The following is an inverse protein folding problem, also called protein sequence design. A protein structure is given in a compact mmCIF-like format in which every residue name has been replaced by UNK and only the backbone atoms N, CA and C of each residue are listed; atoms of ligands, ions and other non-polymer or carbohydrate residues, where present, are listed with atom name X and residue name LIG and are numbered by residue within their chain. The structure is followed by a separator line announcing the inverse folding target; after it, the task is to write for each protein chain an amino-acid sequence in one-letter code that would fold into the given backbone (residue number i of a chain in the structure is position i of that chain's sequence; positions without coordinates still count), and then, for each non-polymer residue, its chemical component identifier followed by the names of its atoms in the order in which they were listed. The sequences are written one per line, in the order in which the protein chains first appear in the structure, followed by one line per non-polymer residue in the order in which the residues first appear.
data_IF_168122158181
#
_entry.id   IF_168122158181
#
_cell.length_a   1.000
_cell.length_b   1.000
_cell.length_c   1.000
_cell.angle_alpha   90.00
_cell.angle_beta   90.00
_cell.angle_gamma   90.00
#
_symmetry.space_group_name_H-M   'P 1'
#
loop_
_entity.id
_entity.type
_entity.pdbx_description
1 polymer ?
#
# COMPACT_ATOMS: atom_id res chain seq x y z
N UNK A 1 -20.92 10.26 2.33
CA UNK A 1 -20.63 10.56 3.44
C UNK A 1 -20.81 9.79 4.45
N UNK A 2 -21.39 9.15 4.66
CA UNK A 2 -22.14 8.02 5.57
C UNK A 2 -21.11 7.28 6.05
N UNK A 3 -20.02 6.89 5.42
CA UNK A 3 -19.34 5.73 5.91
C UNK A 3 -17.72 6.17 5.96
N UNK A 4 -17.70 7.32 6.26
CA UNK A 4 -16.11 7.88 6.96
C UNK A 4 -15.82 7.30 8.22
N UNK A 5 -14.99 7.09 8.99
CA UNK A 5 -14.90 6.44 9.73
C UNK A 5 -14.76 7.46 11.27
N UNK A 6 -14.21 8.81 10.56
CA UNK A 6 -14.30 10.22 11.08
C UNK A 6 -15.34 10.83 11.04
N UNK A 7 -16.41 10.51 10.77
CA UNK A 7 -17.88 11.57 11.10
C UNK A 7 -17.85 12.48 10.69
N UNK A 8 -16.69 13.55 9.94
CA UNK A 8 -16.61 14.46 9.48
C UNK A 8 -15.23 15.09 8.26
N UNK A 9 -15.10 15.68 7.58
CA UNK A 9 -14.28 16.10 6.62
C UNK A 9 -13.35 16.69 6.74
N UNK A 10 -12.15 15.46 6.67
CA UNK A 10 -10.95 15.66 7.08
C UNK A 10 -9.75 15.03 5.94
N UNK A 11 -8.73 15.50 5.81
CA UNK A 11 -7.33 15.34 4.72
C UNK A 11 -6.63 13.73 5.58
N UNK A 12 -6.76 13.66 6.68
CA UNK A 12 -5.76 12.95 7.47
C UNK A 12 -5.38 11.44 6.84
N UNK A 13 -6.44 10.94 6.12
CA UNK A 13 -5.94 9.72 5.51
C UNK A 13 -5.44 9.28 4.32
N UNK A 14 -5.55 10.75 3.63
CA UNK A 14 -5.24 11.19 2.69
C UNK A 14 -3.37 11.24 2.74
N UNK A 15 -3.39 12.05 3.81
CA UNK A 15 -1.91 12.27 4.20
C UNK A 15 -0.98 11.25 4.90
N UNK A 16 -1.88 10.37 5.42
CA UNK A 16 -1.41 9.36 6.01
C UNK A 16 -0.51 8.46 5.16
N UNK A 17 -1.74 8.46 3.83
CA UNK A 17 -1.23 7.67 2.40
C UNK A 17 -0.06 8.27 2.04
N UNK A 18 0.04 9.22 1.93
CA UNK A 18 0.81 10.66 1.31
C UNK A 18 2.31 9.94 2.04
N UNK A 19 2.12 10.00 3.31
CA UNK A 19 3.47 9.69 3.94
C UNK A 19 4.00 8.05 4.10
N UNK A 20 3.06 7.22 4.12
CA UNK A 20 3.44 5.94 3.43
C UNK A 20 3.94 5.27 2.23
N UNK A 21 3.52 6.36 1.18
CA UNK A 21 3.96 6.58 -0.33
C UNK A 21 5.67 7.08 -0.18
N UNK A 22 5.61 8.51 0.11
CA UNK A 22 6.68 8.74 0.16
C UNK A 22 8.04 8.10 1.24
N UNK A 23 7.36 7.22 2.07
CA UNK A 23 8.46 6.18 2.95
C UNK A 23 8.95 5.31 2.42
N UNK A 24 8.08 4.57 1.29
CA UNK A 24 8.43 3.63 0.33
C UNK A 24 9.19 4.66 -0.90
N UNK A 25 9.24 5.27 -1.30
CA UNK A 25 9.43 5.98 -2.69
C UNK A 25 9.88 7.74 -2.46
N UNK A 26 10.91 8.10 -2.85
CA UNK A 26 11.83 9.34 -2.60
C UNK A 26 11.29 10.22 -3.28
N UNK A 27 11.11 10.14 -4.68
CA UNK A 27 10.57 10.35 -5.66
C UNK A 27 9.34 11.60 -5.21
N UNK A 28 8.66 11.44 -4.35
CA UNK A 28 6.98 11.94 -3.48
C UNK A 28 7.97 12.67 -2.81
N UNK A 29 8.97 13.07 -2.31
CA UNK A 29 9.26 14.05 -1.81
C UNK A 29 9.66 15.13 -1.90
N UNK A 30 9.62 16.86 -1.72
CA UNK A 30 9.67 17.45 -2.43
C UNK A 30 11.38 17.70 -2.14
N UNK A 31 12.44 18.23 -2.84
CA UNK A 31 13.59 18.57 -2.94
C UNK A 31 14.41 17.03 -3.12
N UNK A 32 14.07 16.54 -3.45
CA UNK A 32 14.75 14.47 -3.73
C UNK A 32 15.50 14.71 -4.62
N UNK A 33 16.88 13.91 -4.39
CA UNK A 33 17.43 13.80 -5.76
C UNK A 33 17.42 12.49 -5.82
N UNK A 34 16.22 11.90 -5.53
CA UNK A 34 15.52 10.87 -6.64
C UNK A 34 14.70 11.35 -7.66
N UNK A 35 14.99 11.87 -8.60
CA UNK A 35 13.53 12.63 -9.66
C UNK A 35 13.61 11.12 -10.51
N UNK A 36 12.41 11.20 -11.23
CA UNK A 36 11.78 10.48 -12.57
C UNK A 36 12.30 10.99 -13.66
N UNK A 37 13.26 10.50 -14.46
CA UNK A 37 12.96 11.03 -16.05
C UNK A 37 12.17 10.72 -16.43
N UNK A 38 11.13 10.19 -16.49
CA UNK A 38 9.79 9.37 -17.71
C UNK A 38 8.70 9.17 -16.70
N UNK A 39 7.57 9.82 -17.02
CA UNK A 39 6.38 9.51 -16.25
C UNK A 39 5.99 8.08 -16.41
N UNK A 40 6.08 7.06 -17.01
CA UNK A 40 6.35 5.33 -17.18
C UNK A 40 6.90 4.62 -16.19
N UNK A 41 8.00 4.99 -15.75
CA UNK A 41 8.80 4.82 -15.10
C UNK A 41 8.82 5.20 -13.46
N UNK A 42 7.76 6.50 -13.32
CA UNK A 42 7.63 7.17 -11.89
C UNK A 42 6.14 6.08 -11.56
N UNK A 43 5.59 5.89 -12.52
CA UNK A 43 4.03 5.23 -12.50
C UNK A 43 4.12 4.16 -12.11
N UNK A 44 5.18 3.17 -12.56
CA UNK A 44 5.65 1.89 -12.23
C UNK A 44 6.40 1.43 -10.77
N UNK A 45 7.06 2.10 -10.53
CA UNK A 45 7.46 2.62 -9.21
C UNK A 45 6.29 2.81 -8.31
N UNK A 46 5.47 3.71 -7.97
CA UNK A 46 4.34 3.68 -7.51
C UNK A 46 3.95 2.53 -7.61
N UNK A 47 3.17 2.20 -8.42
CA UNK A 47 2.55 0.73 -8.94
C UNK A 47 2.94 -0.42 -7.53
N UNK A 48 4.30 -0.76 -8.23
CA UNK A 48 4.79 -1.53 -7.12
C UNK A 48 5.05 -1.27 -5.62
N UNK A 49 4.84 0.15 -5.62
CA UNK A 49 4.88 0.64 -3.82
C UNK A 49 3.75 0.15 -3.61
N UNK A 50 2.64 0.76 -4.16
CA UNK A 50 1.28 0.40 -3.75
C UNK A 50 1.03 -1.20 -3.31
N UNK A 51 1.13 -2.01 -4.63
CA UNK A 51 1.28 -3.23 -4.94
C UNK A 51 1.95 -4.40 -3.46
N UNK A 52 3.12 -3.58 -2.82
CA UNK A 52 3.84 -4.69 -2.35
C UNK A 52 3.45 -3.81 -0.96
N UNK A 53 2.90 -3.31 -0.73
CA UNK A 53 2.36 -2.73 0.67
C UNK A 53 0.95 -3.42 0.88
N UNK A 54 -0.01 -3.04 -0.32
CA UNK A 54 -1.54 -4.18 -0.36
C UNK A 54 -1.39 -5.48 -0.15
N UNK A 55 -0.47 -6.37 -0.56
CA UNK A 55 -0.34 -7.65 -1.28
C UNK A 55 0.59 -8.61 -0.52
N UNK A 56 1.79 -8.13 0.12
CA UNK A 56 3.25 -8.50 0.35
C UNK A 56 3.56 -8.53 1.90
N UNK A 57 3.26 -7.20 2.19
CA UNK A 57 3.25 -6.53 3.97
C UNK A 57 2.65 -6.66 4.88
N UNK A 58 2.82 -7.68 6.05
CA UNK A 58 1.30 -7.50 6.85
C UNK A 58 1.35 -6.42 7.44
N UNK A 59 0.34 -5.86 8.42
CA UNK A 59 0.47 -4.86 8.97
C UNK A 59 0.30 -4.85 10.53
N UNK A 60 0.70 -4.57 11.21
CA UNK A 60 0.40 -5.25 12.70
C UNK A 60 -1.02 -4.58 13.55
N UNK A 61 -1.15 -3.37 13.14
CA UNK A 61 -3.02 -3.27 13.55
C UNK A 61 -3.79 -4.14 12.39
N UNK A 62 -3.85 -4.22 11.83
CA UNK A 62 -4.30 -5.90 10.91
C UNK A 62 -4.29 -6.71 11.51
N UNK A 63 -3.33 -7.45 12.24
CA UNK A 63 -2.49 -8.40 12.51
C UNK A 63 -3.21 -8.77 14.09
N UNK A 64 -3.81 -8.15 14.71
CA UNK A 64 -4.51 -8.26 16.10
C UNK A 64 -5.74 -8.95 16.03
N UNK A 65 -5.59 -10.16 16.53
CA UNK A 65 -7.09 -10.81 16.51
C UNK A 65 -7.69 -10.54 18.41
N UNK A 66 -9.12 -10.54 18.30
CA UNK A 66 -9.62 -10.28 19.94
C UNK A 66 -9.27 -11.05 20.99
N UNK A 67 -8.96 -12.49 20.59
CA UNK A 67 -8.21 -13.29 21.31
C UNK A 67 -6.88 -12.90 21.67
N UNK A 68 -5.84 -11.72 21.43
CA UNK A 68 -4.93 -11.38 21.72
C UNK A 68 -4.05 -12.24 21.31
N UNK A 69 -4.36 -13.27 19.96
CA UNK A 69 -3.47 -13.36 19.46
C UNK A 69 -3.04 -12.73 18.30
N UNK A 70 -1.78 -12.87 17.23
CA UNK A 70 -1.40 -12.07 16.38
C UNK A 70 -1.16 -12.79 15.19
N UNK A 71 -2.25 -12.79 13.94
CA UNK A 71 -1.86 -13.20 12.67
C UNK A 71 -1.46 -12.39 11.70
N UNK A 72 -0.48 -12.56 10.92
CA UNK A 72 -0.06 -11.71 9.56
C UNK A 72 -1.02 -11.18 8.45
N UNK A 73 -1.82 -10.36 8.74
CA UNK A 73 -2.86 -10.04 7.85
C UNK A 73 -2.22 -8.73 6.82
N UNK A 74 -2.14 -8.99 5.61
CA UNK A 74 -2.47 -7.32 4.50
C UNK A 74 -3.47 -6.86 4.42
N UNK A 75 -3.53 -5.87 3.72
CA UNK A 75 -4.74 -5.19 3.66
C UNK A 75 -5.39 -5.28 2.88
N UNK A 76 -4.79 -6.39 1.41
CA UNK A 76 -5.90 -6.68 0.98
C UNK A 76 -6.51 -8.16 1.33
N UNK A 77 -5.97 -8.87 1.88
CA UNK A 77 -6.87 -9.35 2.90
C UNK A 77 -7.82 -9.01 3.99
N UNK A 78 -7.13 -7.90 4.62
CA UNK A 78 -8.58 -7.52 5.24
C UNK A 78 -9.73 -7.25 4.40
N UNK A 79 -9.30 -6.46 3.14
CA UNK A 79 -10.48 -6.27 2.38
C UNK A 79 -11.27 -7.45 1.67
N UNK A 80 -10.81 -9.16 1.55
CA UNK A 80 -11.33 -9.95 1.00
C UNK A 80 -10.89 -9.99 -0.40
N UNK A 81 -9.97 -9.28 -0.93
CA UNK A 81 -9.62 -9.59 -2.23
C UNK A 81 -8.27 -10.20 -2.63
N UNK A 82 -7.53 -10.93 -1.29
CA UNK A 82 -6.81 -11.91 -1.09
C UNK A 82 -6.36 -12.51 -0.31
N UNK A 83 -6.50 -14.13 -0.42
CA UNK A 83 -6.44 -15.38 0.78
C UNK A 83 -5.35 -15.48 1.83
N UNK A 84 -3.84 -15.28 1.26
CA UNK A 84 -2.88 -14.80 2.09
C UNK A 84 -1.88 -13.87 1.18
N UNK A 85 -0.91 -13.72 2.37
CA UNK A 85 -0.26 -12.71 1.95
C UNK A 85 0.82 -13.00 0.71
N UNK A 86 1.21 -12.30 -0.35
CA UNK A 86 2.17 -12.44 -1.85
C UNK A 86 3.30 -12.60 -1.03
N UNK A 87 4.62 -13.15 -1.98
CA UNK A 87 5.76 -13.00 -1.69
C UNK A 87 6.45 -12.18 -2.78
N UNK A 88 7.47 -11.46 -2.84
CA UNK A 88 7.66 -10.19 -3.59
C UNK A 88 7.85 -11.20 -5.03
N UNK A 89 8.86 -12.05 -5.04
CA UNK A 89 8.79 -13.24 -6.04
C UNK A 89 7.17 -13.47 -6.98
N UNK A 90 6.20 -13.54 -5.93
CA UNK A 90 5.04 -13.63 -6.91
C UNK A 90 4.25 -12.33 -7.23
N UNK A 91 4.72 -11.61 -6.79
CA UNK A 91 3.94 -10.18 -6.98
C UNK A 91 4.82 -9.88 -8.39
N UNK A 92 6.01 -9.49 -8.36
CA UNK A 92 6.98 -9.66 -9.83
C UNK A 92 6.79 -10.37 -10.89
N UNK A 93 6.40 -11.47 -10.75
CA UNK A 93 6.14 -12.64 -11.27
C UNK A 93 5.56 -12.69 -12.25
N UNK A 94 3.74 -12.00 -11.77
CA UNK A 94 2.56 -12.36 -12.37
C UNK A 94 2.66 -10.38 -13.01
N UNK A 95 3.30 -10.29 -14.01
CA UNK A 95 2.41 -9.36 -14.71
C UNK A 95 0.95 -9.60 -15.51
N UNK A 96 0.04 -8.95 -14.08
CA UNK A 96 -0.96 -9.02 -15.23
C UNK A 96 -0.88 -7.97 -16.56
N UNK A 97 -0.82 -8.14 -17.38
CA UNK A 97 -0.65 -7.18 -18.65
C UNK A 97 -1.96 -6.45 -18.83
N UNK A 98 -2.50 -5.73 -18.29
CA UNK A 98 -3.87 -4.75 -18.83
C UNK A 98 -4.11 -5.16 -20.57
N UNK A 99 -4.55 -5.47 -21.05
CA UNK A 99 -5.29 -5.37 -22.44
C UNK A 99 -5.89 -4.37 -22.31
#
# INVERSE_FOLDING_TARGET
MERSPSNKINTSYIERSNGTLGQHNGNLHRKSLFFAKENESFESRIAITIAYYNFVKPHMTLSENPNGTSTPRTPAQAAGIADAPWNVIYLLARPEISQ
#
